data_IF_934848803774
#
_entry.id   IF_934848803774
#
_cell.length_a   1.000
_cell.length_b   1.000
_cell.length_c   1.000
_cell.angle_alpha   90.00
_cell.angle_beta   90.00
_cell.angle_gamma   90.00
#
_symmetry.space_group_name_H-M   'P 1'
#
loop_
_entity.id
_entity.type
_entity.pdbx_description
1 polymer ?
#
# COMPACT_ATOMS: atom_id res chain seq x y z
N UNK A 1 -6.23 4.34 -22.13
CA UNK A 1 -5.35 4.52 -21.41
C UNK A 1 -5.57 3.30 -20.00
N UNK A 2 -4.20 3.47 -19.57
CA UNK A 2 -4.63 2.44 -18.27
C UNK A 2 -4.76 2.95 -17.36
N UNK A 3 -6.17 2.75 -15.99
CA UNK A 3 -6.10 3.43 -14.77
C UNK A 3 -4.84 3.91 -13.58
N UNK A 4 -4.18 3.26 -14.22
CA UNK A 4 -2.55 3.93 -13.92
C UNK A 4 -1.69 3.24 -14.42
N UNK A 5 -0.57 4.38 -14.57
CA UNK A 5 0.99 4.94 -15.22
C UNK A 5 1.23 3.21 -15.54
N UNK A 6 1.48 2.43 -14.69
CA UNK A 6 2.06 1.56 -14.91
C UNK A 6 0.95 0.14 -15.31
N UNK A 7 -0.46 0.33 -15.42
CA UNK A 7 -1.11 -0.93 -15.74
C UNK A 7 -1.41 -2.02 -14.90
N UNK A 8 -0.90 -1.92 -13.73
CA UNK A 8 -0.80 -2.89 -12.74
C UNK A 8 -1.88 -2.66 -11.67
N UNK A 9 -2.82 -3.09 -11.35
CA UNK A 9 -3.94 -3.12 -10.20
C UNK A 9 -3.15 -3.93 -9.31
N UNK A 10 -3.44 -3.38 -7.85
CA UNK A 10 -2.64 -3.91 -6.36
C UNK A 10 -3.69 -3.48 -5.62
N UNK A 11 -3.72 -4.57 -4.41
CA UNK A 11 -3.93 -4.52 -3.08
C UNK A 11 -3.34 -4.72 -2.35
N UNK A 12 -3.02 -4.37 -0.88
CA UNK A 12 -2.42 -5.23 0.10
C UNK A 12 -2.77 -4.45 1.50
N UNK A 13 -3.09 -5.51 2.52
CA UNK A 13 -3.65 -4.82 3.69
C UNK A 13 -3.33 -5.71 5.28
N UNK A 14 -2.65 -4.93 5.88
CA UNK A 14 -2.87 -5.47 7.58
C UNK A 14 -3.72 -5.10 8.21
N UNK A 15 -4.89 -6.00 9.00
CA UNK A 15 -4.90 -5.64 10.10
C UNK A 15 -5.10 -6.36 11.14
N UNK A 16 -4.94 -5.19 12.35
CA UNK A 16 -4.29 -5.63 13.71
C UNK A 16 -5.67 -4.70 14.44
N UNK A 17 -6.16 -5.61 15.45
CA UNK A 17 -6.92 -5.44 16.46
C UNK A 17 -8.36 -4.88 15.69
N UNK A 18 -8.63 -5.47 15.13
CA UNK A 18 -9.58 -5.18 14.25
C UNK A 18 -9.79 -3.70 13.48
N UNK A 19 -8.54 -3.08 12.94
CA UNK A 19 -8.48 -1.87 12.53
C UNK A 19 -7.33 -2.21 11.17
N UNK A 20 -7.31 -1.49 10.14
CA UNK A 20 -6.65 -1.49 8.91
C UNK A 20 -5.66 -0.66 9.40
N UNK A 21 -3.95 -1.33 9.63
CA UNK A 21 -2.91 -0.45 10.32
C UNK A 21 -2.43 0.01 8.96
N UNK A 22 -1.96 -1.39 7.65
CA UNK A 22 -1.92 -0.75 6.78
C UNK A 22 -2.32 -0.94 5.63
N UNK A 23 -2.28 -0.41 4.59
CA UNK A 23 -2.68 -0.60 3.45
C UNK A 23 -2.26 0.26 2.10
N UNK A 24 -2.10 -0.60 1.56
CA UNK A 24 -1.72 -0.48 -0.07
C UNK A 24 -2.21 -0.67 -1.19
N UNK A 25 -2.16 0.19 -2.03
CA UNK A 25 -3.50 -0.20 -3.15
C UNK A 25 -3.59 0.91 -4.28
N UNK A 26 -3.80 0.97 -5.86
CA UNK A 26 -4.07 1.99 -6.36
C UNK A 26 -5.31 2.02 -7.10
N UNK A 27 -6.50 2.42 -6.84
CA UNK A 27 -7.47 2.94 -7.52
C UNK A 27 -7.78 3.88 -8.89
N UNK A 28 -8.79 3.18 -9.28
CA UNK A 28 -8.78 4.06 -10.76
C UNK A 28 -9.06 5.30 -10.82
N UNK A 29 -8.43 6.14 -10.77
CA UNK A 29 -8.20 7.84 -11.41
C UNK A 29 -7.86 8.66 -10.10
N UNK A 30 -7.16 7.72 -9.20
CA UNK A 30 -6.46 8.18 -7.76
C UNK A 30 -5.19 8.31 -7.89
N UNK A 31 -4.40 6.79 -8.87
CA UNK A 31 -3.32 6.57 -8.82
C UNK A 31 -2.53 5.88 -7.15
N UNK A 32 -1.75 5.53 -7.09
CA UNK A 32 -1.27 4.65 -5.92
C UNK A 32 -0.96 5.61 -5.04
N UNK A 33 -1.15 4.71 -3.88
CA UNK A 33 -1.29 5.30 -2.30
C UNK A 33 -1.06 4.57 -1.70
N UNK A 34 -0.92 4.40 0.28
CA UNK A 34 -0.93 3.70 1.01
C UNK A 34 -1.52 4.68 1.95
N UNK A 35 -2.03 3.38 3.29
CA UNK A 35 -2.52 4.28 4.44
C UNK A 35 -1.86 3.45 5.41
N UNK A 36 -1.18 4.55 6.13
CA UNK A 36 -0.37 4.10 7.87
C UNK A 36 -0.97 4.24 8.96
N UNK A 37 -1.16 3.87 9.63
CA UNK A 37 -1.90 4.21 10.67
C UNK A 37 -2.99 5.33 10.76
N UNK A 38 -4.12 5.23 9.55
CA UNK A 38 -5.08 5.69 9.35
C UNK A 38 -4.60 7.08 8.43
N UNK A 39 -3.70 6.89 8.23
CA UNK A 39 -2.96 8.27 7.13
C UNK A 39 -3.06 8.01 5.82
N UNK A 40 -3.54 8.97 5.04
CA UNK A 40 -3.24 8.31 3.54
C UNK A 40 -2.21 9.08 2.85
N UNK A 41 -1.17 8.96 1.96
CA UNK A 41 -0.11 9.40 1.87
C UNK A 41 0.35 9.08 0.38
N UNK A 42 0.88 9.57 -0.47
CA UNK A 42 0.93 9.51 -1.92
C UNK A 42 2.13 8.00 -1.88
N UNK A 43 2.06 7.16 -2.63
CA UNK A 43 3.02 5.75 -3.10
C UNK A 43 3.24 6.18 -4.16
N UNK A 44 4.82 5.91 -4.60
CA UNK A 44 5.65 5.71 -5.50
C UNK A 44 5.81 4.09 -6.24
N UNK A 45 4.92 3.34 -6.65
CA UNK A 45 4.96 2.53 -7.34
C UNK A 45 5.86 2.09 -8.80
N UNK A 46 7.01 1.40 -7.83
CA UNK A 46 8.22 0.95 -9.06
C UNK A 46 8.50 -0.31 -9.67
N UNK A 47 8.02 -1.31 -8.48
CA UNK A 47 7.98 -2.48 -8.79
C UNK A 47 7.11 -3.43 -8.16
N UNK A 48 6.30 -4.98 -8.60
CA UNK A 48 5.59 -5.34 -7.44
C UNK A 48 6.76 -5.99 -6.32
N UNK A 49 8.16 -6.45 -6.78
CA UNK A 49 8.83 -6.68 -5.83
C UNK A 49 9.29 -5.90 -5.16
N UNK A 50 9.32 -4.66 -4.50
CA UNK A 50 9.21 -3.34 -4.27
C UNK A 50 8.40 -3.03 -3.60
N UNK A 51 7.13 -3.00 -4.27
CA UNK A 51 5.96 -3.33 -3.51
C UNK A 51 6.15 -4.03 -2.15
N UNK A 52 5.81 -5.14 -2.86
CA UNK A 52 6.01 -6.53 -1.13
C UNK A 52 7.20 -6.27 -0.37
N UNK A 53 7.90 -5.51 -0.76
CA UNK A 53 9.32 -5.23 0.69
C UNK A 53 8.69 -3.81 1.08
N UNK A 54 8.24 -3.23 0.27
CA UNK A 54 7.50 -1.96 1.44
C UNK A 54 6.45 -2.48 1.96
N UNK A 55 5.59 -3.23 1.82
CA UNK A 55 4.64 -3.67 2.51
C UNK A 55 4.84 -4.60 3.96
N UNK A 56 5.81 -5.53 3.41
CA UNK A 56 6.43 -6.31 5.04
C UNK A 56 7.27 -5.36 5.59
N UNK A 57 7.91 -4.49 5.23
CA UNK A 57 8.72 -3.05 5.85
C UNK A 57 7.77 -2.63 7.07
N UNK A 58 6.83 -2.38 6.63
CA UNK A 58 5.57 -1.37 6.97
C UNK A 58 4.84 -1.96 8.15
N UNK A 59 4.78 -3.36 8.01
CA UNK A 59 3.96 -4.41 8.93
C UNK A 59 5.00 -4.92 10.11
N UNK A 60 6.34 -5.26 9.55
CA UNK A 60 7.64 -5.16 10.53
C UNK A 60 7.39 -4.43 11.62
N UNK A 61 7.54 -3.03 11.07
CA UNK A 61 7.93 -1.79 11.85
C UNK A 61 6.75 -1.92 12.84
N UNK A 62 5.33 -2.51 12.56
CA UNK A 62 4.26 -1.85 13.57
C UNK A 62 4.20 -3.04 14.32
N UNK A 63 4.63 -4.52 13.85
CA UNK A 63 4.67 -5.77 14.78
C UNK A 63 5.97 -5.43 15.77
N UNK A 64 7.23 -4.70 15.69
CA UNK A 64 8.46 -4.75 16.93
C UNK A 64 7.80 -3.63 17.39
N UNK A 65 6.62 -2.72 17.90
CA UNK A 65 6.80 -1.91 18.38
C UNK A 65 5.75 -2.56 19.60
#
# INVERSE_FOLDING_TARGET
VPPTEHGYKYRAVYVSGGLRVVGFDNERGKGDHCHLDGKELPYHFTTVDQLVEDFIAAVSARRAS
#
